data_IF_268567671195
#
_entry.id   IF_268567671195
#
_cell.length_a   1.000
_cell.length_b   1.000
_cell.length_c   1.000
_cell.angle_alpha   90.00
_cell.angle_beta   90.00
_cell.angle_gamma   90.00
#
_symmetry.space_group_name_H-M   'P 1'
#
loop_
_entity.id
_entity.type
_entity.pdbx_description
1 polymer ?
#
# COMPACT_ATOMS: atom_id res chain seq x y z
N UNK A 1 -21.96 3.34 -21.07
CA UNK A 1 -20.09 2.65 -21.12
C UNK A 1 -20.33 3.44 -19.46
N UNK A 2 -21.47 3.03 -18.44
CA UNK A 2 -21.32 3.39 -17.25
C UNK A 2 -21.07 1.73 -16.68
N UNK A 3 -22.13 0.81 -17.06
CA UNK A 3 -21.61 -0.63 -16.15
C UNK A 3 -20.53 -1.00 -16.22
N UNK A 4 -19.42 -0.92 -16.84
CA UNK A 4 -17.88 -1.24 -16.95
C UNK A 4 -17.40 -0.57 -15.53
N UNK A 5 -17.70 0.73 -15.39
CA UNK A 5 -16.79 1.19 -14.35
C UNK A 5 -17.23 0.48 -13.00
N UNK A 6 -18.51 0.60 -12.46
CA UNK A 6 -19.10 -0.60 -11.42
C UNK A 6 -18.51 -1.72 -11.43
N UNK A 7 -18.56 -2.51 -12.36
CA UNK A 7 -18.07 -3.77 -12.11
C UNK A 7 -16.40 -4.22 -11.68
N UNK A 8 -15.68 -2.92 -12.14
CA UNK A 8 -14.22 -2.64 -11.75
C UNK A 8 -13.96 -1.92 -10.37
N UNK A 9 -14.52 -1.29 -9.59
CA UNK A 9 -14.90 -0.81 -8.67
C UNK A 9 -15.00 -1.74 -7.68
N UNK A 10 -15.90 -2.69 -7.70
CA UNK A 10 -16.50 -3.67 -6.77
C UNK A 10 -15.33 -4.78 -7.24
N UNK A 11 -14.57 -5.42 -8.21
CA UNK A 11 -13.38 -6.10 -8.10
C UNK A 11 -12.45 -5.43 -7.32
N UNK A 12 -11.98 -4.20 -7.16
CA UNK A 12 -10.84 -3.60 -6.50
C UNK A 12 -11.25 -3.88 -5.09
N UNK A 13 -12.55 -3.41 -4.82
CA UNK A 13 -13.00 -3.42 -3.63
C UNK A 13 -13.24 -4.94 -2.86
N UNK A 14 -13.65 -5.95 -3.66
CA UNK A 14 -13.30 -7.22 -3.27
C UNK A 14 -11.59 -7.55 -2.65
N UNK A 15 -11.08 -7.15 -3.98
CA UNK A 15 -9.35 -7.21 -3.91
C UNK A 15 -8.73 -6.97 -2.88
N UNK A 16 -9.18 -5.62 -2.60
CA UNK A 16 -8.54 -4.79 -0.76
C UNK A 16 -9.20 -5.46 0.14
N UNK A 17 -10.85 -5.68 -0.10
CA UNK A 17 -10.96 -6.29 1.52
C UNK A 17 -10.79 -8.02 1.65
N UNK A 18 -10.49 -8.75 0.79
CA UNK A 18 -10.42 -9.93 0.57
C UNK A 18 -8.50 -9.88 1.45
N UNK A 19 -7.50 -8.70 0.96
CA UNK A 19 -6.03 -8.89 1.48
C UNK A 19 -6.44 -8.10 2.73
N UNK A 20 -6.92 -7.11 3.25
CA UNK A 20 -7.67 -6.76 4.70
C UNK A 20 -7.46 -7.92 5.51
N UNK A 21 -8.58 -8.87 5.51
CA UNK A 21 -8.92 -9.71 5.78
C UNK A 21 -7.88 -10.90 6.35
N UNK A 22 -6.56 -11.18 5.17
CA UNK A 22 -5.51 -12.22 5.34
C UNK A 22 -5.07 -11.17 6.29
N UNK A 23 -4.33 -9.86 6.50
CA UNK A 23 -4.06 -9.10 7.16
C UNK A 23 -3.98 -9.49 8.51
N UNK A 24 -5.41 -9.38 8.70
CA UNK A 24 -5.82 -9.30 9.85
C UNK A 24 -5.39 -10.82 10.75
N UNK A 25 -6.34 -11.84 9.75
CA UNK A 25 -5.93 -13.56 10.06
C UNK A 25 -3.80 -13.47 10.67
N UNK A 26 -3.23 -13.15 9.53
CA UNK A 26 -1.42 -12.64 10.42
C UNK A 26 -1.43 -12.10 11.53
N UNK A 27 -2.04 -11.48 11.80
CA UNK A 27 -1.80 -10.51 13.18
C UNK A 27 -2.14 -11.01 14.09
N UNK A 28 -2.56 -12.07 14.79
CA UNK A 28 -3.00 -12.85 15.43
C UNK A 28 -1.98 -13.61 15.93
N UNK A 29 -0.70 -13.88 15.29
CA UNK A 29 0.30 -14.73 15.91
C UNK A 29 1.86 -13.65 15.73
N UNK A 30 1.30 -11.93 15.84
CA UNK A 30 3.14 -11.60 15.85
C UNK A 30 2.67 -9.80 15.75
N UNK A 31 3.35 -9.29 16.78
CA UNK A 31 3.68 -8.18 16.80
C UNK A 31 4.78 -7.16 15.86
N UNK A 32 4.65 -7.79 14.80
CA UNK A 32 6.01 -7.35 14.11
C UNK A 32 5.87 -6.02 13.60
N UNK A 33 7.00 -5.38 13.57
CA UNK A 33 7.19 -3.88 13.45
C UNK A 33 6.55 -3.71 11.50
N UNK A 34 6.76 -4.71 11.27
CA UNK A 34 6.62 -4.52 9.38
C UNK A 34 4.94 -4.60 9.23
N UNK A 35 4.23 -5.19 10.29
CA UNK A 35 3.17 -5.36 9.97
C UNK A 35 1.90 -4.11 10.58
N UNK A 36 2.73 -3.33 11.81
CA UNK A 36 2.32 -2.43 12.10
C UNK A 36 2.51 -0.77 11.32
N UNK A 37 3.58 -0.77 10.45
CA UNK A 37 4.20 0.13 9.44
C UNK A 37 2.74 -0.09 8.51
N UNK A 38 2.39 -1.59 7.67
CA UNK A 38 1.65 -1.62 6.90
C UNK A 38 0.58 -1.49 7.33
N UNK A 39 -0.29 -1.44 8.53
CA UNK A 39 -1.39 -1.48 8.68
C UNK A 39 -1.40 0.21 8.97
N UNK A 40 -0.29 1.40 9.70
CA UNK A 40 -0.48 2.32 9.29
C UNK A 40 -0.26 3.58 7.75
N UNK A 41 0.26 2.69 7.07
CA UNK A 41 0.14 3.25 5.57
C UNK A 41 -1.01 2.87 5.20
N UNK A 42 -1.91 1.57 5.22
CA UNK A 42 -3.07 1.32 4.64
C UNK A 42 -4.05 2.49 5.39
N UNK A 43 -4.37 2.51 6.85
CA UNK A 43 -5.16 3.68 7.17
C UNK A 43 -4.93 5.11 6.67
N UNK A 44 -3.45 5.44 6.65
CA UNK A 44 -3.44 6.68 5.96
C UNK A 44 -3.65 6.86 4.48
N UNK A 45 -3.03 5.95 3.57
CA UNK A 45 -3.75 5.96 2.48
C UNK A 45 -5.50 5.95 2.43
N UNK A 46 -5.93 5.28 3.12
CA UNK A 46 -7.38 5.20 3.37
C UNK A 46 -8.27 6.55 3.60
N UNK A 47 -7.35 7.02 4.70
CA UNK A 47 -8.13 7.90 5.22
C UNK A 47 -8.02 9.24 4.11
N UNK A 48 -6.91 9.35 3.72
CA UNK A 48 -6.69 10.52 1.86
C UNK A 48 -7.44 10.23 1.24
N UNK A 49 -7.91 8.97 0.53
CA UNK A 49 -8.60 8.70 -0.06
C UNK A 49 -10.45 8.54 0.08
N UNK A 50 -10.69 8.40 1.20
CA UNK A 50 -11.78 8.68 2.04
C UNK A 50 -12.03 10.22 2.17
N UNK A 51 -11.16 11.27 2.53
CA UNK A 51 -11.32 12.80 2.15
C UNK A 51 -12.03 13.24 1.08
N UNK A 52 -10.48 12.83 0.10
CA UNK A 52 -10.68 13.60 -1.10
C UNK A 52 -12.41 12.63 -1.94
N UNK A 53 -12.85 11.36 -1.62
CA UNK A 53 -13.72 11.24 -2.31
C UNK A 53 -14.78 11.90 -1.61
N UNK A 54 -15.05 12.19 -0.06
CA UNK A 54 -15.96 13.06 0.72
C UNK A 54 -16.09 14.69 -0.13
N UNK A 55 -15.00 14.91 -0.92
CA UNK A 55 -15.27 16.26 -0.79
C UNK A 55 -15.34 16.36 -2.65
N UNK A 56 -15.40 15.54 -2.79
CA UNK A 56 -15.70 15.03 -4.84
C UNK A 56 -17.12 15.42 -4.81
N UNK A 57 -17.41 16.05 -5.31
CA UNK A 57 -18.78 16.42 -6.48
C UNK A 57 -19.11 15.01 -7.49
N UNK A 58 -18.67 14.23 -7.80
CA UNK A 58 -18.90 13.23 -8.28
C UNK A 58 -19.81 11.85 -7.25
N UNK A 59 -19.36 11.94 -6.20
CA UNK A 59 -20.40 10.95 -4.98
C UNK A 59 -21.58 11.55 -4.78
N UNK A 60 -21.65 12.69 -4.75
CA UNK A 60 -22.89 13.89 -4.58
C UNK A 60 -23.94 13.75 -5.42
N UNK A 61 -23.58 13.52 -6.96
CA UNK A 61 -24.35 13.64 -7.99
C UNK A 61 -24.81 11.50 -8.67
N UNK A 62 -23.62 10.97 -8.72
CA UNK A 62 -23.83 9.75 -9.39
C UNK A 62 -24.13 8.94 -8.25
N UNK A 63 -25.10 7.64 -8.87
CA UNK A 63 -25.48 6.96 -7.90
C UNK A 63 -24.70 5.58 -7.61
N UNK A 64 -23.80 5.53 -8.67
CA UNK A 64 -22.29 4.32 -8.68
C UNK A 64 -21.82 5.17 -7.76
N UNK A 65 -20.85 5.99 -7.90
CA UNK A 65 -20.12 6.90 -6.78
C UNK A 65 -20.54 6.85 -5.79
N UNK A 66 -21.90 7.25 -5.39
CA UNK A 66 -22.12 6.87 -4.15
C UNK A 66 -22.11 5.27 -3.39
N UNK A 67 -22.94 4.39 -4.42
CA UNK A 67 -22.50 3.17 -3.54
C UNK A 67 -20.79 2.66 -3.36
N UNK A 68 -20.22 3.60 -4.73
CA UNK A 68 -18.29 2.96 -4.29
C UNK A 68 -18.00 3.68 -2.87
N UNK A 69 -18.40 5.06 -2.74
CA UNK A 69 -17.61 5.57 -1.52
C UNK A 69 -18.33 4.71 -0.24
N UNK A 70 -19.66 4.46 -0.12
CA UNK A 70 -20.31 3.23 1.03
C UNK A 70 -19.41 2.05 1.21
N UNK A 71 -19.17 1.46 -0.08
CA UNK A 71 -18.37 0.20 -0.10
C UNK A 71 -17.13 0.78 0.50
N UNK A 72 -16.40 1.75 -0.19
CA UNK A 72 -15.18 2.34 0.61
C UNK A 72 -15.05 2.52 1.86
N UNK A 73 -16.16 2.90 2.44
CA UNK A 73 -16.45 3.05 4.14
C UNK A 73 -16.31 2.03 4.70
N UNK A 74 -16.89 0.93 4.50
CA UNK A 74 -17.12 -0.81 4.77
C UNK A 74 -15.49 -1.02 4.64
N UNK A 75 -14.31 -0.56 3.94
CA UNK A 75 -12.75 -1.53 3.77
C UNK A 75 -12.43 -0.37 4.78
N UNK A 76 -12.43 0.69 5.19
CA UNK A 76 -12.04 1.15 6.68
C UNK A 76 -12.39 0.53 8.09
N UNK A 77 -13.39 0.02 8.31
CA UNK A 77 -13.56 -0.89 9.33
C UNK A 77 -12.88 -1.91 9.58
N UNK A 78 -12.50 -2.89 8.16
CA UNK A 78 -11.52 -3.72 8.14
C UNK A 78 -10.26 -3.54 8.59
N UNK A 79 -9.36 -2.20 8.35
CA UNK A 79 -8.34 -1.96 8.76
C UNK A 79 -8.18 -1.61 10.19
N UNK A 80 -7.22 -2.62 10.92
CA UNK A 80 -7.31 -2.93 12.12
C UNK A 80 -6.63 -1.69 12.87
N UNK A 81 -7.24 -1.07 14.07
CA UNK A 81 -6.62 -0.42 14.66
C UNK A 81 -5.24 -0.33 14.71
N UNK A 82 -4.35 0.73 14.48
CA UNK A 82 -2.75 1.26 14.72
C UNK A 82 -2.24 0.93 16.53
N UNK A 83 -1.92 0.85 16.87
CA UNK A 83 -1.58 0.55 18.51
C UNK A 83 -0.88 2.18 18.42
N UNK A 84 -1.16 3.01 19.83
CA UNK A 84 -0.37 4.47 20.09
C UNK A 84 1.09 3.95 20.29
N UNK A 85 1.80 3.30 19.35
CA UNK A 85 3.46 3.44 19.18
C UNK A 85 3.22 4.88 19.02
N UNK A 86 4.44 5.29 20.02
CA UNK A 86 5.06 6.83 19.85
C UNK A 86 5.90 7.44 18.49
N UNK A 87 5.73 8.52 18.46
CA UNK A 87 5.88 8.75 17.09
C UNK A 87 7.36 8.48 16.34
N UNK A 88 7.99 7.45 16.30
CA UNK A 88 8.49 7.18 15.13
C UNK A 88 7.31 7.35 14.07
N UNK A 89 7.66 8.27 13.02
CA UNK A 89 7.11 7.72 11.70
C UNK A 89 7.97 7.33 11.33
N UNK A 90 7.19 5.68 11.35
CA UNK A 90 7.79 4.87 10.15
C UNK A 90 7.26 5.26 8.98
N UNK A 91 8.36 6.32 8.35
CA UNK A 91 8.02 6.79 6.70
C UNK A 91 8.95 5.22 6.53
N UNK A 92 7.76 5.01 5.76
CA UNK A 92 9.03 3.49 4.73
C UNK A 92 9.81 4.38 4.10
N UNK A 93 11.20 3.81 4.61
CA UNK A 93 12.54 3.94 4.14
C UNK A 93 12.29 4.32 2.25
N UNK A 94 12.74 6.16 2.77
CA UNK A 94 12.60 5.89 0.84
C UNK A 94 13.01 5.08 -0.45
N UNK A 95 12.55 4.30 -1.09
CA UNK A 95 12.55 3.14 -1.52
C UNK A 95 13.76 3.49 -1.94
N UNK A 96 15.33 2.80 -1.83
CA UNK A 96 16.41 2.82 -2.23
C UNK A 96 16.36 1.97 -3.33
N UNK A 97 17.02 3.06 -4.34
CA UNK A 97 17.53 2.38 -5.31
C UNK A 97 18.54 0.96 -5.02
N UNK A 98 19.34 0.61 -6.55
CA UNK A 98 19.91 -0.64 -6.24
C UNK A 98 20.73 -0.90 -5.06
N UNK A 99 20.32 -1.86 -4.30
CA UNK A 99 21.06 -2.18 -2.52
C UNK A 99 22.00 -2.32 -3.01
N UNK A 100 23.19 -2.75 -4.21
CA UNK A 100 24.20 -2.82 -4.39
C UNK A 100 24.71 -1.85 -4.46
N UNK A 101 25.71 -1.22 -3.38
CA UNK A 101 26.46 0.36 -3.18
C UNK A 101 27.35 0.57 -4.60
N UNK A 102 28.25 -0.23 -5.48
CA UNK A 102 28.80 -0.64 -6.14
C UNK A 102 27.92 -0.47 -7.73
N UNK A 103 26.21 -0.32 -7.89
CA UNK A 103 25.71 -0.71 -8.94
C UNK A 103 25.40 0.90 -8.95
N UNK A 104 26.05 1.93 -10.79
CA UNK A 104 25.48 2.87 -11.02
C UNK A 104 24.27 3.34 -11.11
N UNK A 105 23.07 2.68 -10.71
CA UNK A 105 21.54 2.70 -10.91
C UNK A 105 21.94 3.06 -9.17
N UNK A 106 22.71 2.49 -8.17
CA UNK A 106 22.51 3.36 -6.62
C UNK A 106 22.53 4.87 -6.64
N UNK A 107 23.49 5.44 -7.82
CA UNK A 107 23.34 6.94 -7.31
C UNK A 107 22.18 7.65 -8.16
N UNK A 108 22.44 6.73 -9.30
CA UNK A 108 21.90 7.81 -10.41
C UNK A 108 20.17 6.95 -10.73
N UNK A 109 19.42 7.94 -11.06
CA UNK A 109 17.94 7.11 -11.56
C UNK A 109 18.38 6.18 -12.80
N UNK A 110 17.47 5.37 -12.43
CA UNK A 110 17.58 3.94 -13.28
C UNK A 110 16.93 4.09 -15.14
N UNK A 111 17.47 4.25 -15.71
CA UNK A 111 16.78 3.88 -17.22
C UNK A 111 16.19 2.98 -17.40
N UNK A 112 16.67 1.76 -16.68
CA UNK A 112 15.41 0.70 -16.54
C UNK A 112 14.63 0.17 -15.73
N UNK A 113 13.38 -1.01 -15.77
CA UNK A 113 12.84 -1.35 -15.17
C UNK A 113 13.70 -2.21 -13.13
N UNK A 114 13.19 -1.87 -12.53
CA UNK A 114 14.22 -2.40 -11.46
C UNK A 114 13.08 -3.45 -10.65
N UNK A 115 13.43 -4.59 -9.51
CA UNK A 115 12.71 -5.32 -8.73
C UNK A 115 12.97 -4.93 -7.52
N UNK A 116 11.94 -4.38 -7.27
CA UNK A 116 11.87 -4.37 -5.52
C UNK A 116 11.64 -5.92 -4.60
N UNK A 117 13.07 -5.76 -3.89
CA UNK A 117 12.91 -6.94 -2.85
C UNK A 117 11.79 -7.13 -2.18
N UNK A 118 11.41 -8.48 -2.30
CA UNK A 118 10.14 -8.72 -1.57
C UNK A 118 10.34 -9.58 -0.63
N UNK A 119 11.27 -9.30 0.60
CA UNK A 119 11.55 -9.53 1.55
C UNK A 119 11.85 -7.81 3.09
N UNK A 120 12.16 -7.02 2.35
CA UNK A 120 12.43 -5.83 2.84
C UNK A 120 11.78 -4.67 2.46
N UNK A 121 10.89 -4.79 1.04
CA UNK A 121 10.08 -4.07 0.66
C UNK A 121 10.78 -2.61 0.49
N UNK A 122 11.88 -1.91 0.78
CA UNK A 122 12.78 -0.80 1.10
C UNK A 122 13.97 -0.42 0.36
N UNK A 123 14.20 -1.23 -0.80
CA UNK A 123 15.60 -1.81 -1.77
C UNK A 123 14.92 -2.54 -2.97
N UNK A 124 15.15 -1.67 -4.13
CA UNK A 124 15.25 -2.44 -5.39
C UNK A 124 16.34 -2.65 -6.08
N UNK A 125 16.53 -3.16 -7.24
CA UNK A 125 17.31 -4.35 -7.46
C UNK A 125 17.39 -3.86 -9.60
N UNK A 126 18.65 -3.55 -10.06
CA UNK A 126 18.77 -3.59 -11.14
C UNK A 126 18.21 -4.84 -11.86
N UNK A 127 19.22 -6.04 -11.38
CA UNK A 127 18.99 -7.84 -11.69
C UNK A 127 19.14 -8.63 -10.75
N UNK A 128 18.94 -9.91 -10.60
CA UNK A 128 19.26 -10.73 -9.50
C UNK A 128 20.69 -10.59 -9.44
N UNK A 129 21.64 -10.48 -10.14
CA UNK A 129 22.92 -10.27 -9.40
C UNK A 129 23.21 -8.96 -8.49
N UNK A 130 22.74 -8.06 -8.76
CA UNK A 130 22.79 -7.21 -7.80
C UNK A 130 22.06 -7.25 -6.42
N UNK A 131 21.06 -8.22 -6.71
CA UNK A 131 20.31 -8.95 -5.33
C UNK A 131 21.85 -9.48 -4.51
N UNK A 132 22.21 -10.10 -5.30
CA UNK A 132 23.05 -11.68 -5.03
C UNK A 132 24.43 -10.81 -3.81
N UNK A 133 24.86 -9.26 -4.53
CA UNK A 133 25.74 -9.16 -4.17
C UNK A 133 25.29 -7.75 -2.96
N UNK A 134 24.21 -7.79 -2.67
CA UNK A 134 23.61 -6.75 -1.74
C UNK A 134 23.40 -7.68 0.04
N UNK A 135 24.87 -7.19 0.58
CA UNK A 135 25.02 -7.69 2.18
C UNK A 135 24.16 -6.90 2.83
N UNK A 136 23.44 -7.25 3.83
CA UNK A 136 22.81 -6.58 4.96
C UNK A 136 23.52 -6.23 6.27
#
# INVERSE_FOLDING_TARGET
MYIQLTSLAEQLIHLVSSCLLRLRQVDQEDNNRKVVTIRRHTLKAWQATTNELNRSRLVQRDRAWKRFSLLWQRVGTLIPPVPDLEAEEAVFDVLQWCGWSECLCNVHKPAHRMRVCKGCWVVAYCGAECQKKYVL
#
